data_IF_590599123497
#
_entry.id   IF_590599123497
#
_cell.length_a   1.000
_cell.length_b   1.000
_cell.length_c   1.000
_cell.angle_alpha   90.00
_cell.angle_beta   90.00
_cell.angle_gamma   90.00
#
_symmetry.space_group_name_H-M   'P 1'
#
loop_
_entity.id
_entity.type
_entity.pdbx_description
1 polymer ?
#
# COMPACT_ATOMS: atom_id res chain seq x y z
N UNK A 1 -19.27 -16.58 8.26
CA UNK A 1 -19.23 -15.25 8.54
C UNK A 1 -19.08 -14.78 6.32
N UNK A 2 -19.28 -14.23 6.01
CA UNK A 2 -18.79 -13.79 4.55
C UNK A 2 -17.78 -12.71 4.56
N UNK A 3 -16.78 -13.47 3.77
CA UNK A 3 -15.41 -12.41 3.82
C UNK A 3 -15.88 -11.29 3.42
N UNK A 4 -15.94 -10.13 3.73
CA UNK A 4 -15.98 -8.64 3.49
C UNK A 4 -15.52 -8.70 2.21
N UNK A 5 -15.54 -8.26 1.57
CA UNK A 5 -14.26 -7.78 -0.01
C UNK A 5 -13.98 -6.54 0.03
N UNK A 6 -12.49 -6.02 -0.18
CA UNK A 6 -11.95 -4.79 -0.04
C UNK A 6 -11.14 -4.72 -1.18
N UNK A 7 -11.60 -3.13 -1.79
CA UNK A 7 -10.73 -2.56 -2.75
C UNK A 7 -9.12 -2.95 -2.51
N UNK A 8 -8.39 -3.77 -3.05
CA UNK A 8 -6.71 -3.93 -2.81
C UNK A 8 -5.92 -2.09 -3.37
N UNK A 9 -6.74 -1.38 -3.72
CA UNK A 9 -5.96 -0.47 -4.27
C UNK A 9 -4.80 -0.67 -5.48
N UNK A 10 -5.00 -1.84 -5.92
CA UNK A 10 -4.27 -2.29 -7.42
C UNK A 10 -5.20 -2.93 -8.06
N UNK A 11 -5.12 -2.08 -9.14
CA UNK A 11 -6.07 -2.36 -10.40
C UNK A 11 -6.44 -3.67 -11.16
N UNK A 12 -4.98 -4.20 -11.33
CA UNK A 12 -4.79 -5.64 -11.80
C UNK A 12 -5.40 -7.11 -10.80
N UNK A 13 -5.53 -6.67 -9.44
CA UNK A 13 -5.69 -7.27 -8.51
C UNK A 13 -7.42 -7.34 -8.47
N UNK A 14 -7.91 -5.48 -8.32
CA UNK A 14 -9.17 -5.92 -8.00
C UNK A 14 -9.48 -5.95 -6.55
N UNK A 15 -10.93 -6.03 -6.11
CA UNK A 15 -11.33 -6.81 -4.79
C UNK A 15 -10.94 -7.91 -4.33
N UNK A 16 -10.59 -8.25 -3.24
CA UNK A 16 -10.06 -9.40 -2.43
C UNK A 16 -10.84 -10.22 -1.04
N UNK A 17 -10.99 -10.86 -1.05
CA UNK A 17 -11.34 -11.10 0.20
C UNK A 17 -9.94 -11.12 1.45
N UNK A 18 -10.59 -10.74 2.44
CA UNK A 18 -9.75 -11.03 3.63
C UNK A 18 -8.77 -12.23 3.87
N UNK A 19 -7.30 -11.93 4.49
CA UNK A 19 -6.36 -13.70 4.31
C UNK A 19 -6.06 -13.47 2.26
N UNK A 20 -6.47 -12.47 1.69
CA UNK A 20 -5.46 -13.16 0.44
C UNK A 20 -4.30 -12.89 0.57
N UNK A 21 -3.28 -13.61 0.13
CA UNK A 21 -1.96 -13.22 -0.14
C UNK A 21 -1.48 -13.22 -1.80
N UNK A 22 -1.13 -12.20 -2.34
CA UNK A 22 -0.31 -12.20 -3.64
C UNK A 22 1.21 -11.90 -3.51
N UNK A 23 1.62 -12.11 -4.85
CA UNK A 23 2.88 -11.38 -5.27
C UNK A 23 2.88 -10.80 -6.50
N UNK A 24 3.81 -9.81 -6.73
CA UNK A 24 3.93 -9.21 -8.14
C UNK A 24 5.41 -8.61 -8.43
N UNK A 25 5.81 -8.81 -9.68
CA UNK A 25 6.88 -8.54 -10.46
C UNK A 25 7.02 -7.33 -10.94
N UNK A 26 7.87 -6.62 -10.62
CA UNK A 26 8.31 -5.21 -10.83
C UNK A 26 9.53 -5.23 -11.72
N UNK A 27 10.01 -4.87 -12.45
CA UNK A 27 11.41 -4.56 -12.66
C UNK A 27 12.13 -2.80 -12.58
N UNK A 28 11.30 -1.73 -12.13
CA UNK A 28 12.17 -0.57 -11.72
C UNK A 28 11.28 -0.46 -10.03
N UNK A 29 11.85 0.53 -9.76
CA UNK A 29 11.97 1.36 -8.21
C UNK A 29 10.13 1.75 -8.56
N UNK A 30 9.85 2.86 -9.63
CA UNK A 30 9.02 3.43 -10.40
C UNK A 30 7.59 2.05 -9.82
N UNK A 31 8.03 1.37 -10.77
CA UNK A 31 6.55 -0.04 -10.88
C UNK A 31 6.36 -0.28 -9.23
N UNK A 32 7.53 -0.69 -8.65
CA UNK A 32 7.08 -1.10 -7.34
C UNK A 32 6.66 0.03 -6.39
N UNK A 33 6.98 1.31 -6.77
CA UNK A 33 5.79 2.87 -5.67
C UNK A 33 4.27 2.54 -6.48
N UNK A 34 4.38 2.17 -8.53
CA UNK A 34 3.09 2.34 -8.49
C UNK A 34 2.01 1.33 -8.10
N UNK A 35 2.99 0.46 -8.15
CA UNK A 35 1.90 -1.16 -7.11
C UNK A 35 1.89 -0.80 -5.59
N UNK A 36 2.67 -0.29 -5.02
CA UNK A 36 2.41 -0.07 -3.03
C UNK A 36 1.53 0.96 -2.67
N UNK A 37 1.85 2.40 -3.42
CA UNK A 37 1.01 3.44 -2.92
C UNK A 37 -0.25 3.06 -2.98
N UNK A 38 -0.96 3.10 -4.28
CA UNK A 38 -2.18 2.63 -4.42
C UNK A 38 -3.00 1.59 -2.79
N UNK A 39 -1.70 0.46 -2.77
CA UNK A 39 -2.06 -0.38 -1.95
C UNK A 39 -2.48 -0.04 -0.55
N UNK A 40 -1.33 0.84 -0.09
CA UNK A 40 -1.50 1.50 1.16
C UNK A 40 -2.29 2.52 1.51
N UNK A 41 -2.83 3.03 0.21
CA UNK A 41 -3.62 4.75 0.03
C UNK A 41 -5.15 3.77 0.52
N UNK A 42 -5.19 2.70 0.04
CA UNK A 42 -6.72 1.55 -0.59
C UNK A 42 -6.67 1.63 1.39
N UNK A 43 -5.62 0.60 2.01
CA UNK A 43 -5.89 0.22 3.33
C UNK A 43 -6.24 1.47 4.44
N UNK A 44 -5.56 2.39 4.34
CA UNK A 44 -5.45 3.58 5.19
C UNK A 44 -6.51 3.81 4.96
N UNK A 45 -7.07 4.51 3.53
CA UNK A 45 -8.30 5.20 3.80
C UNK A 45 -9.10 4.13 4.16
N UNK A 46 -9.26 2.95 4.54
CA UNK A 46 -10.42 2.04 4.86
C UNK A 46 -9.99 1.34 6.71
N UNK A 47 -9.17 2.37 7.07
CA UNK A 47 -8.82 2.02 8.67
C UNK A 47 -7.72 0.97 8.86
N UNK A 48 -7.16 0.02 7.94
CA UNK A 48 -6.33 -1.17 8.11
C UNK A 48 -5.28 -0.77 8.54
N UNK A 49 -4.58 -1.36 9.35
CA UNK A 49 -2.99 -1.25 9.71
C UNK A 49 -2.04 -1.75 8.74
N UNK A 50 -1.43 -0.92 8.42
CA UNK A 50 -0.71 -0.79 7.25
C UNK A 50 1.21 -1.07 7.49
N UNK A 51 1.75 -2.02 7.12
CA UNK A 51 3.26 -1.78 7.10
C UNK A 51 4.14 -2.23 5.82
N UNK A 52 5.03 -1.49 5.43
CA UNK A 52 5.57 -1.43 4.84
C UNK A 52 7.12 -1.83 5.10
N UNK A 53 8.05 -3.00 4.43
CA UNK A 53 9.03 -3.92 4.75
C UNK A 53 9.77 -2.98 3.27
N UNK A 54 10.87 -2.46 3.48
CA UNK A 54 11.63 -1.67 2.41
C UNK A 54 12.73 -2.50 2.24
N UNK A 55 13.22 -2.57 0.84
CA UNK A 55 14.94 -3.03 0.55
C UNK A 55 15.27 -2.24 -0.67
N UNK A 56 16.49 -2.66 -1.18
CA UNK A 56 16.75 -1.95 -2.61
C UNK A 56 15.47 -2.25 -3.71
N UNK A 57 15.12 -1.95 -4.29
CA UNK A 57 15.60 -0.82 -5.00
C UNK A 57 14.91 0.76 -4.44
N UNK A 58 14.19 0.13 -2.96
CA UNK A 58 13.25 1.08 -2.65
C UNK A 58 13.69 1.10 -0.70
N UNK A 59 14.41 2.23 -0.55
CA UNK A 59 14.52 2.78 0.60
C UNK A 59 13.26 3.56 1.61
N UNK A 60 13.28 3.53 2.62
CA UNK A 60 12.32 4.00 4.03
C UNK A 60 12.36 5.09 3.66
N UNK A 61 13.24 6.17 3.26
CA UNK A 61 13.25 8.14 2.90
C UNK A 61 12.78 7.58 1.64
N UNK A 62 12.35 7.08 0.46
CA UNK A 62 12.04 7.14 -0.56
C UNK A 62 10.81 6.74 -0.91
N UNK A 63 10.60 5.51 0.21
CA UNK A 63 8.95 5.25 0.61
C UNK A 63 8.01 6.29 0.81
N UNK A 64 8.54 6.30 2.26
CA UNK A 64 8.16 7.75 3.04
C UNK A 64 7.48 8.71 1.99
N UNK A 65 8.76 9.49 1.26
CA UNK A 65 8.26 9.99 0.18
C UNK A 65 7.36 10.21 -0.60
N UNK A 66 7.69 8.98 -1.42
CA UNK A 66 6.41 8.64 -2.32
C UNK A 66 5.30 8.74 -1.39
N UNK A 67 4.78 8.19 -0.53
CA UNK A 67 3.83 7.61 0.45
C UNK A 67 2.66 9.19 0.71
N UNK A 68 3.53 10.03 0.99
CA UNK A 68 3.17 11.61 1.36
C UNK A 68 2.99 12.02 0.36
N UNK A 69 3.35 12.19 -0.60
CA UNK A 69 3.11 13.00 -2.15
C UNK A 69 1.33 12.43 -2.71
N UNK A 70 1.51 11.26 -2.32
CA UNK A 70 -0.14 10.31 -2.73
C UNK A 70 -1.05 10.81 -1.91
N UNK A 71 -1.01 10.76 -0.31
CA UNK A 71 -1.70 10.97 0.80
C UNK A 71 -1.53 12.38 1.46
N UNK A 72 -1.61 13.39 1.30
CA UNK A 72 -1.32 14.68 2.05
C UNK A 72 -1.32 14.21 3.56
N UNK A 73 -2.46 13.76 3.96
CA UNK A 73 -2.02 13.77 5.65
C UNK A 73 -1.84 12.54 6.18
N UNK A 74 -0.62 12.08 5.37
CA UNK A 74 -0.16 10.87 5.53
C UNK A 74 0.72 10.95 7.48
N UNK A 75 1.02 11.87 7.91
CA UNK A 75 1.46 12.07 9.08
C UNK A 75 0.19 12.03 10.08
N UNK A 76 -0.41 12.22 9.94
CA UNK A 76 -1.33 11.72 10.97
C UNK A 76 -2.22 9.84 11.36
N UNK A 77 -1.67 9.33 9.96
CA UNK A 77 -1.41 8.16 10.27
C UNK A 77 -0.35 7.15 10.79
N UNK A 78 0.36 8.19 11.00
CA UNK A 78 2.19 7.97 11.50
C UNK A 78 1.64 8.24 13.23
N UNK A 79 1.03 9.17 13.72
CA UNK A 79 1.12 9.18 14.96
C UNK A 79 -0.05 8.58 15.85
N UNK A 80 -1.13 8.13 15.21
CA UNK A 80 -1.84 7.26 15.22
C UNK A 80 -1.53 5.46 15.36
N UNK A 81 -0.12 5.27 15.00
CA UNK A 81 0.14 3.37 14.78
C UNK A 81 1.13 3.18 16.43
#
# INVERSE_FOLDING_TARGET
>A
MESKIRNSGIDVIGNTPWGTHFCLFYQTKEDLIDILVPYFKAGLENNEYCMWVTSEPLNKKEAEKAIRRAIPNFDEYLENN
#
